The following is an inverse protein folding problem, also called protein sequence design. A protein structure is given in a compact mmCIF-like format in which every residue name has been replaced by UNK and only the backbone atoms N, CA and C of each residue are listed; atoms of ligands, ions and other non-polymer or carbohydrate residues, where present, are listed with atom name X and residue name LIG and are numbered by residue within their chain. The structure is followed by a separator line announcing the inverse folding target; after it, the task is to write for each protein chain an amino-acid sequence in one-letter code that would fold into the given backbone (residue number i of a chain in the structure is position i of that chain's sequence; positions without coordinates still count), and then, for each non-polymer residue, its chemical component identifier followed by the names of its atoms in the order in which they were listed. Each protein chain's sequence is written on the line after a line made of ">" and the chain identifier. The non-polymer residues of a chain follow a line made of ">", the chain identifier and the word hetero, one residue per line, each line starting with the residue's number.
data_IF_946441483928
#
_entry.id   IF_946441483928
#
_cell.length_a   1.000
_cell.length_b   1.000
_cell.length_c   1.000
_cell.angle_alpha   90.00
_cell.angle_beta   90.00
_cell.angle_gamma   90.00
#
_symmetry.space_group_name_H-M   'P 1'
#
loop_
_entity.id
_entity.type
_entity.pdbx_description
1 polymer ?
#
# COMPACT_ATOMS: atom_id res chain seq x y z
N UNK A 1 54.26 30.69 -16.23
CA UNK A 1 55.35 32.27 -16.84
C UNK A 1 54.42 32.88 -17.80
N UNK A 2 53.54 33.86 -17.47
CA UNK A 2 52.98 34.92 -18.10
C UNK A 2 53.63 35.79 -18.10
N UNK A 3 53.35 36.54 -19.58
CA UNK A 3 53.63 37.98 -19.67
C UNK A 3 52.47 38.75 -19.98
N UNK A 4 52.28 39.84 -19.05
CA UNK A 4 51.99 40.93 -19.01
C UNK A 4 50.96 41.44 -20.34
N UNK A 5 49.60 42.37 -19.76
CA UNK A 5 49.60 44.01 -20.03
C UNK A 5 48.65 44.65 -18.47
N UNK A 6 49.11 45.49 -18.18
CA UNK A 6 48.25 46.68 -18.09
C UNK A 6 48.10 47.98 -18.75
N UNK A 7 47.46 48.95 -19.13
CA UNK A 7 47.79 49.87 -19.52
C UNK A 7 46.82 50.62 -18.51
N UNK A 8 47.03 51.83 -17.97
CA UNK A 8 46.47 52.76 -16.86
C UNK A 8 45.94 54.36 -17.98
N UNK A 9 44.78 54.49 -17.34
CA UNK A 9 44.86 55.90 -17.61
C UNK A 9 43.70 56.88 -18.94
N UNK A 10 42.57 57.49 -19.10
CA UNK A 10 42.45 58.30 -19.31
C UNK A 10 41.46 59.28 -18.90
N UNK A 11 41.74 60.28 -17.73
CA UNK A 11 40.63 61.34 -17.63
C UNK A 11 39.39 61.89 -18.16
N UNK A 12 38.71 62.04 -17.90
CA UNK A 12 37.87 63.77 -17.27
C UNK A 12 36.71 63.70 -16.94
N UNK A 13 36.47 64.03 -15.81
CA UNK A 13 35.70 65.14 -15.08
C UNK A 13 33.79 65.52 -15.20
N UNK A 14 33.29 65.47 -14.07
CA UNK A 14 31.94 65.95 -14.49
C UNK A 14 31.12 65.22 -12.79
N UNK A 15 31.69 65.04 -11.30
CA UNK A 15 31.00 66.01 -10.59
C UNK A 15 29.20 65.93 -10.46
N UNK A 16 28.98 65.06 -9.70
CA UNK A 16 27.66 65.85 -8.63
C UNK A 16 26.13 64.74 -8.94
N UNK A 17 25.64 64.30 -8.31
CA UNK A 17 24.76 63.92 -7.35
C UNK A 17 22.97 63.45 -8.27
N UNK A 18 22.59 62.47 -8.30
CA UNK A 18 21.43 61.99 -7.48
C UNK A 18 21.36 60.96 -7.52
N UNK A 19 20.46 60.64 -6.55
CA UNK A 19 19.47 59.51 -6.41
C UNK A 19 18.70 58.99 -7.32
N UNK A 20 19.30 57.99 -7.92
CA UNK A 20 18.02 57.19 -8.64
C UNK A 20 18.02 55.76 -7.70
N UNK A 21 16.99 55.59 -7.26
CA UNK A 21 16.23 54.37 -6.82
C UNK A 21 15.35 54.34 -8.12
N UNK A 22 14.93 52.91 -8.27
CA UNK A 22 13.61 52.63 -9.23
C UNK A 22 13.36 52.69 -10.34
N UNK A 23 13.77 52.03 -11.63
CA UNK A 23 12.90 51.53 -12.30
C UNK A 23 13.66 50.30 -13.33
N UNK A 24 13.65 49.08 -13.03
CA UNK A 24 13.35 48.00 -14.57
C UNK A 24 13.75 46.75 -13.51
N UNK A 25 13.20 45.56 -13.48
CA UNK A 25 12.39 45.13 -14.78
C UNK A 25 11.30 44.61 -14.35
N UNK A 26 10.39 44.80 -15.17
CA UNK A 26 8.80 43.81 -15.09
C UNK A 26 9.68 42.28 -16.33
N UNK A 27 10.06 41.51 -15.95
CA UNK A 27 10.08 40.02 -16.40
C UNK A 27 8.87 38.82 -15.91
N UNK A 28 7.86 38.63 -15.41
CA UNK A 28 7.43 37.92 -14.70
C UNK A 28 7.29 36.45 -16.17
N UNK A 29 7.90 35.99 -16.25
CA UNK A 29 7.88 34.69 -17.01
C UNK A 29 7.42 33.88 -16.35
N UNK A 30 6.01 33.31 -16.76
CA UNK A 30 5.36 32.33 -16.23
C UNK A 30 6.16 31.15 -16.21
N UNK A 31 6.68 31.05 -14.81
CA UNK A 31 7.05 29.78 -14.78
C UNK A 31 5.79 28.95 -14.57
N UNK A 32 5.42 27.63 -15.22
CA UNK A 32 4.85 26.91 -14.99
C UNK A 32 6.01 25.84 -14.16
N UNK A 33 5.40 25.67 -12.62
CA UNK A 33 6.16 24.50 -11.93
C UNK A 33 5.55 23.12 -12.98
N UNK A 34 6.49 22.62 -13.74
CA UNK A 34 6.31 21.56 -13.96
C UNK A 34 6.73 21.05 -13.05
N UNK A 35 5.53 20.04 -12.06
CA UNK A 35 5.37 19.15 -11.24
C UNK A 35 6.14 18.14 -11.69
N UNK A 36 7.16 17.33 -11.34
CA UNK A 36 8.18 16.60 -11.70
C UNK A 36 7.44 15.19 -11.36
N UNK A 37 7.16 14.93 -11.66
CA UNK A 37 6.62 13.49 -11.90
C UNK A 37 7.54 12.43 -10.65
N UNK A 38 6.72 11.80 -9.26
CA UNK A 38 7.24 11.51 -8.31
C UNK A 38 8.60 10.13 -8.63
N UNK A 39 9.39 10.04 -7.45
CA UNK A 39 10.70 9.55 -8.25
C UNK A 39 10.11 7.96 -8.86
N UNK A 40 11.00 7.57 -9.74
CA UNK A 40 10.24 6.16 -10.53
C UNK A 40 10.56 5.11 -9.67
N UNK A 41 8.93 4.28 -9.53
CA UNK A 41 8.55 3.58 -8.64
C UNK A 41 9.76 2.16 -8.97
N UNK A 42 9.39 1.20 -8.17
CA UNK A 42 9.78 -0.18 -8.07
C UNK A 42 10.17 -0.67 -9.84
N UNK A 43 11.59 -1.01 -9.96
CA UNK A 43 12.04 -0.77 -11.17
C UNK A 43 11.58 -2.06 -11.77
N UNK A 44 10.83 -1.23 -13.22
CA UNK A 44 9.85 -2.08 -14.17
C UNK A 44 10.02 -2.98 -14.75
N UNK A 45 10.07 -4.25 -14.76
CA UNK A 45 10.84 -5.97 -15.12
C UNK A 45 10.40 -5.58 -16.67
N UNK A 46 11.91 -5.55 -17.70
CA UNK A 46 12.05 -5.83 -19.32
C UNK A 46 10.98 -6.64 -19.55
N UNK A 47 11.92 -7.86 -19.24
CA UNK A 47 11.19 -9.44 -19.14
C UNK A 47 9.80 -9.78 -19.04
N UNK A 48 9.09 -10.19 -20.37
CA UNK A 48 7.76 -10.65 -20.36
C UNK A 48 7.03 -11.15 -19.72
N UNK A 49 5.68 -11.24 -18.71
CA UNK A 49 5.43 -12.05 -18.30
C UNK A 49 3.84 -12.28 -18.96
N UNK A 50 3.44 -13.34 -19.46
CA UNK A 50 2.44 -13.05 -20.42
C UNK A 50 0.99 -13.62 -19.43
N UNK A 51 1.03 -14.20 -18.29
CA UNK A 51 -0.26 -14.55 -17.07
C UNK A 51 -1.40 -13.98 -17.43
N UNK A 52 -2.57 -14.92 -17.76
CA UNK A 52 -3.89 -13.92 -18.17
C UNK A 52 -4.65 -14.15 -17.09
N UNK A 53 -5.06 -15.40 -15.93
CA UNK A 53 -5.86 -16.15 -15.32
C UNK A 53 -4.91 -15.82 -13.81
N UNK A 54 -5.89 -15.78 -13.42
CA UNK A 54 -5.32 -16.05 -11.96
C UNK A 54 -4.79 -17.25 -11.57
N UNK A 55 -4.61 -18.52 -12.11
CA UNK A 55 -3.71 -19.65 -12.47
C UNK A 55 -2.45 -19.29 -12.70
N UNK A 56 -2.30 -18.69 -13.58
CA UNK A 56 -0.83 -18.03 -14.65
C UNK A 56 -0.27 -17.23 -12.98
N UNK A 57 -1.08 -16.25 -12.21
CA UNK A 57 -0.53 -15.54 -11.14
C UNK A 57 0.02 -17.10 -10.02
N UNK A 58 -1.05 -18.30 -9.69
CA UNK A 58 -0.67 -18.73 -8.60
C UNK A 58 0.41 -19.58 -9.11
N UNK A 59 0.60 -19.84 -10.42
CA UNK A 59 2.25 -20.83 -10.59
C UNK A 59 3.20 -20.09 -10.66
N UNK A 60 2.79 -18.61 -10.34
CA UNK A 60 4.46 -18.06 -10.18
C UNK A 60 4.49 -17.96 -8.51
N UNK A 61 3.91 -18.98 -7.98
CA UNK A 61 4.16 -18.70 -6.15
C UNK A 61 5.13 -19.07 -5.60
N UNK A 62 6.49 -20.20 -6.85
CA UNK A 62 7.36 -20.61 -5.92
C UNK A 62 8.38 -19.28 -6.51
N UNK A 63 8.48 -18.84 -7.10
CA UNK A 63 9.10 -17.92 -8.06
C UNK A 63 8.72 -16.62 -7.09
N UNK A 64 8.51 -16.48 -6.11
CA UNK A 64 8.00 -14.93 -5.76
C UNK A 64 8.19 -15.35 -3.84
N UNK A 65 7.56 -16.63 -3.58
CA UNK A 65 7.76 -16.91 -2.06
C UNK A 65 8.98 -18.30 -2.25
N UNK A 66 10.31 -17.43 -1.66
CA UNK A 66 11.24 -17.87 -2.11
C UNK A 66 11.92 -18.50 -0.43
N UNK A 67 11.09 -18.61 0.22
CA UNK A 67 11.54 -18.91 1.71
C UNK A 67 10.44 -20.07 2.00
N UNK A 68 9.15 -19.91 1.29
CA UNK A 68 8.53 -21.07 1.44
C UNK A 68 6.84 -20.65 2.09
N UNK A 69 7.01 -19.87 3.03
CA UNK A 69 5.40 -19.41 3.57
C UNK A 69 5.05 -17.89 2.94
N UNK A 70 3.95 -17.70 2.85
CA UNK A 70 3.42 -16.51 1.80
C UNK A 70 3.05 -15.64 3.08
N UNK A 71 2.92 -16.30 4.72
CA UNK A 71 2.68 -16.00 5.30
C UNK A 71 2.71 -14.11 6.30
N UNK A 72 1.96 -13.19 6.11
CA UNK A 72 2.45 -11.65 6.24
C UNK A 72 3.09 -11.42 5.05
N UNK A 73 3.32 -11.82 3.70
CA UNK A 73 4.08 -11.45 3.23
C UNK A 73 3.27 -11.42 1.69
N UNK A 74 2.10 -10.59 1.55
CA UNK A 74 1.08 -10.61 0.51
C UNK A 74 1.60 -9.20 -0.18
N UNK A 75 2.63 -8.45 0.23
CA UNK A 75 3.72 -7.74 -0.32
C UNK A 75 4.24 -7.83 -1.68
N UNK A 76 4.73 -9.34 -1.51
CA UNK A 76 5.25 -9.89 -2.55
C UNK A 76 4.38 -10.12 -4.07
N UNK A 77 3.37 -10.80 -3.68
CA UNK A 77 1.97 -10.45 -4.41
C UNK A 77 1.80 -9.46 -5.67
N UNK A 78 1.13 -8.06 -4.28
CA UNK A 78 1.39 -7.27 -4.99
C UNK A 78 2.65 -6.19 -5.87
N UNK A 79 3.78 -6.51 -5.76
CA UNK A 79 5.26 -6.02 -5.91
C UNK A 79 6.07 -6.78 -7.61
N UNK A 80 5.21 -7.90 -7.05
CA UNK A 80 5.39 -9.24 -8.97
C UNK A 80 4.47 -8.09 -9.78
N UNK A 81 3.28 -8.01 -9.49
CA UNK A 81 2.36 -7.35 -10.41
C UNK A 81 2.67 -5.75 -10.79
N UNK A 82 3.22 -4.80 -9.64
CA UNK A 82 3.24 -3.68 -9.88
C UNK A 82 4.75 -3.61 -10.50
N UNK A 83 5.68 -4.56 -10.80
CA UNK A 83 7.05 -4.16 -11.43
C UNK A 83 6.44 -4.71 -12.98
N UNK A 84 5.07 -5.22 -13.19
CA UNK A 84 5.06 -5.60 -14.82
C UNK A 84 3.77 -4.82 -14.90
N UNK A 85 3.54 -3.77 -14.36
CA UNK A 85 2.55 -3.34 -14.91
C UNK A 85 2.38 -2.67 -16.06
N UNK A 86 3.31 -1.93 -16.22
CA UNK A 86 3.63 -1.45 -17.66
C UNK A 86 3.11 -2.67 -19.04
N UNK A 87 3.56 -3.55 -18.66
CA UNK A 87 2.99 -5.17 -19.89
C UNK A 87 1.31 -5.18 -19.65
N UNK A 88 0.97 -4.54 -18.71
CA UNK A 88 -0.64 -5.05 -18.52
C UNK A 88 -1.43 -3.84 -18.82
N UNK A 89 -2.79 -4.80 -19.41
CA UNK A 89 -3.99 -2.96 -19.19
C UNK A 89 -4.35 -2.99 -17.90
N UNK A 90 -5.19 -2.28 -17.50
CA UNK A 90 -5.81 -1.43 -16.36
C UNK A 90 -6.69 -2.45 -15.86
N UNK A 91 -7.25 -3.30 -16.56
CA UNK A 91 -8.30 -4.09 -16.35
C UNK A 91 -8.01 -5.97 -15.95
N UNK A 92 -5.82 -6.01 -16.76
CA UNK A 92 -5.48 -6.83 -16.54
C UNK A 92 -5.38 -6.93 -14.98
N UNK A 93 -3.93 -5.82 -14.42
CA UNK A 93 -4.12 -5.57 -13.42
C UNK A 93 -5.01 -5.87 -12.21
N UNK A 94 -5.71 -5.16 -12.35
CA UNK A 94 -7.02 -4.68 -11.04
C UNK A 94 -7.80 -6.45 -11.16
N UNK A 95 -7.94 -6.97 -12.37
CA UNK A 95 -8.16 -8.31 -12.41
C UNK A 95 -7.04 -9.41 -11.30
N UNK A 96 -5.61 -9.49 -11.88
CA UNK A 96 -4.60 -10.20 -11.20
C UNK A 96 -4.98 -9.88 -9.46
N UNK A 97 -4.94 -8.57 -8.79
CA UNK A 97 -5.06 -7.75 -7.76
C UNK A 97 -6.10 -8.53 -7.28
N UNK A 98 -7.25 -9.32 -7.34
CA UNK A 98 -8.43 -9.89 -6.62
C UNK A 98 -7.88 -11.70 -6.55
N UNK A 99 -7.19 -11.60 -6.95
CA UNK A 99 -6.44 -13.33 -6.92
C UNK A 99 -6.08 -13.35 -5.92
N UNK A 100 -5.45 -13.02 -4.85
CA UNK A 100 -5.14 -13.14 -3.44
C UNK A 100 -5.55 -12.48 -2.38
N UNK A 101 -5.24 -13.19 -1.13
CA UNK A 101 -5.59 -12.28 -0.10
C UNK A 101 -4.77 -11.65 0.66
N UNK A 102 -5.10 -10.45 1.35
CA UNK A 102 -3.89 -8.72 1.50
C UNK A 102 -3.68 -9.56 3.31
N UNK A 103 -3.91 -10.44 3.73
CA UNK A 103 -4.11 -10.63 5.11
C UNK A 103 -3.03 -12.21 5.19
N UNK A 104 -3.60 -13.09 4.33
CA UNK A 104 -2.48 -14.43 4.57
C UNK A 104 -1.71 -14.96 3.23
N UNK A 105 -1.81 -13.95 2.62
CA UNK A 105 -1.33 -13.97 0.88
C UNK A 105 -1.83 -15.48 0.28
N UNK A 106 -2.70 -15.93 0.72
CA UNK A 106 -3.43 -16.83 -0.07
C UNK A 106 -3.87 -16.47 -1.54
N UNK A 107 -3.41 -17.83 -2.17
CA UNK A 107 -4.66 -17.70 -3.46
C UNK A 107 -5.84 -17.44 -2.79
N UNK A 108 -6.58 -17.28 -3.83
CA UNK A 108 -8.47 -16.51 -3.94
C UNK A 108 -8.78 -16.19 -5.05
N UNK A 109 -9.97 -17.54 -5.66
CA UNK A 109 -10.62 -17.41 -6.55
C UNK A 109 -11.74 -16.18 -6.39
N UNK A 110 -11.94 -15.23 -6.77
CA UNK A 110 -12.42 -13.96 -6.57
C UNK A 110 -13.94 -14.36 -7.10
N UNK A 111 -15.00 -14.15 -5.55
CA UNK A 111 -16.31 -14.75 -6.00
C UNK A 111 -16.90 -13.54 -5.29
N UNK A 112 -18.77 -13.12 -5.28
CA UNK A 112 -19.23 -12.45 -4.40
C UNK A 112 -19.27 -13.05 -2.84
N UNK A 113 -19.37 -13.54 -2.37
CA UNK A 113 -19.37 -14.45 -0.87
C UNK A 113 -17.69 -14.00 -0.55
N UNK A 114 -16.78 -13.88 -1.09
CA UNK A 114 -15.28 -13.58 -0.50
C UNK A 114 -15.14 -11.86 -0.64
N UNK A 115 -15.80 -11.28 -1.93
CA UNK A 115 -16.29 -10.16 -1.60
C UNK A 115 -16.74 -9.06 -0.60
N UNK A 116 -15.67 -8.58 0.26
CA UNK A 116 -15.70 -7.85 1.43
C UNK A 116 -15.77 -6.36 1.19
N UNK A 117 -16.72 -5.53 1.60
CA UNK A 117 -16.49 -4.27 2.14
C UNK A 117 -16.25 -3.90 3.13
N UNK A 118 -15.55 -3.17 3.03
CA UNK A 118 -14.32 -2.48 4.18
C UNK A 118 -14.45 -0.75 4.00
N UNK A 119 -14.39 -0.24 5.54
CA UNK A 119 -14.64 1.13 5.67
C UNK A 119 -12.73 1.65 6.43
N UNK A 120 -11.49 2.14 5.54
CA UNK A 120 -10.93 1.97 5.94
C UNK A 120 -9.88 3.07 6.03
N UNK A 121 -9.50 3.26 7.53
CA UNK A 121 -8.80 4.77 7.66
C UNK A 121 -7.39 5.07 6.08
N UNK A 122 -7.50 6.58 5.88
CA UNK A 122 -6.61 7.14 4.71
C UNK A 122 -5.57 7.42 5.50
N UNK A 123 -4.50 7.37 5.14
CA UNK A 123 -3.17 7.43 5.53
C UNK A 123 -2.92 9.06 5.47
N UNK A 124 -3.71 10.05 4.75
CA UNK A 124 -3.58 10.96 4.51
C UNK A 124 -5.14 11.49 5.82
N UNK A 125 -5.44 11.17 6.34
CA UNK A 125 -6.89 11.57 7.13
C UNK A 125 -8.12 11.28 6.31
N UNK A 126 -9.32 10.90 7.20
CA UNK A 126 -10.84 10.32 6.91
C UNK A 126 -10.53 9.07 6.62
N UNK A 127 -11.46 7.98 5.96
CA UNK A 127 -11.97 6.72 6.20
C UNK A 127 -12.12 7.04 4.54
N UNK A 128 -11.48 5.67 3.85
CA UNK A 128 -12.77 5.27 2.38
C UNK A 128 -13.05 3.63 2.83
N UNK A 129 -14.01 3.74 1.88
CA UNK A 129 -14.89 2.64 1.44
C UNK A 129 -14.47 1.76 0.30
N UNK A 130 -14.71 0.97 0.30
CA UNK A 130 -14.28 0.13 -0.81
C UNK A 130 -14.17 -1.69 -0.53
N UNK A 131 -13.61 -2.67 -1.42
CA UNK A 131 -13.95 -3.63 -0.97
C UNK A 131 -12.23 -4.67 -1.55
N UNK A 132 -11.56 -5.42 -0.94
CA UNK A 132 -10.83 -7.01 -0.76
C UNK A 132 -11.44 -8.26 -1.17
N UNK A 133 -10.59 -8.58 -1.69
CA UNK A 133 -11.03 -10.43 -1.69
C UNK A 133 -10.34 -10.91 -0.49
N UNK A 134 -11.42 -11.84 -0.01
CA UNK A 134 -10.05 -12.77 1.19
C UNK A 134 -10.95 -14.20 1.08
N UNK A 135 -9.67 -14.88 2.06
CA UNK A 135 -9.73 -16.77 1.39
C UNK A 135 -10.85 -16.71 2.81
N UNK A 136 -11.04 -16.00 4.02
CA UNK A 136 -11.82 -16.89 5.13
C UNK A 136 -12.15 -15.18 5.97
N UNK A 137 -13.49 -15.70 6.49
CA UNK A 137 -14.01 -14.38 7.66
C UNK A 137 -12.72 -13.79 8.15
N UNK A 138 -11.87 -14.59 9.17
CA UNK A 138 -11.38 -13.75 10.05
C UNK A 138 -10.57 -12.54 9.32
N UNK A 139 -9.82 -13.06 8.39
CA UNK A 139 -9.53 -12.15 7.33
C UNK A 139 -9.91 -10.19 7.65
N UNK A 140 -11.26 -10.64 7.54
CA UNK A 140 -11.84 -9.22 7.93
C UNK A 140 -11.59 -8.59 9.07
N UNK A 141 -11.75 -9.44 10.16
CA UNK A 141 -11.36 -9.14 11.21
C UNK A 141 -9.69 -8.22 11.48
N UNK A 142 -9.01 -9.30 10.95
CA UNK A 142 -7.52 -8.94 10.97
C UNK A 142 -7.06 -7.64 10.02
N UNK A 143 -8.02 -6.88 9.62
CA UNK A 143 -8.05 -6.03 8.13
C UNK A 143 -7.62 -4.40 9.66
N UNK A 144 -8.59 -4.28 10.03
CA UNK A 144 -9.05 -3.21 10.90
C UNK A 144 -8.48 -2.54 11.45
N UNK A 145 -7.31 -2.94 12.42
CA UNK A 145 -6.49 -2.25 13.00
C UNK A 145 -4.67 -1.74 12.49
N UNK A 146 -4.55 -2.25 11.63
CA UNK A 146 -3.23 -1.60 10.87
C UNK A 146 -3.30 -1.84 9.73
N UNK A 147 -4.34 -1.99 8.61
CA UNK A 147 -4.55 -1.46 7.25
C UNK A 147 -5.05 -0.15 6.99
N UNK A 148 -4.11 0.38 6.74
CA UNK A 148 -4.86 1.75 6.19
C UNK A 148 -4.90 1.80 4.54
N UNK A 149 -5.65 2.63 3.94
CA UNK A 149 -5.63 3.35 2.86
C UNK A 149 -4.96 4.07 2.15
N UNK A 150 -3.84 3.86 0.77
CA UNK A 150 -3.30 4.88 0.43
C UNK A 150 -2.77 4.82 -1.08
N UNK A 151 -2.53 6.00 -1.93
CA UNK A 151 -2.85 5.92 -3.07
C UNK A 151 -1.31 5.35 -4.02
N UNK A 152 -1.35 5.45 -5.08
CA UNK A 152 -0.27 4.96 -5.64
C UNK A 152 -0.58 5.30 -7.50
N UNK A 153 0.31 6.01 -8.12
CA UNK A 153 0.63 6.01 -9.91
C UNK A 153 0.74 4.74 -10.10
N UNK A 154 0.68 4.25 -11.22
CA UNK A 154 1.09 3.00 -11.77
C UNK A 154 0.91 3.14 -12.96
N UNK A 155 2.22 3.23 -13.95
CA UNK A 155 2.13 3.19 -15.43
C UNK A 155 1.69 1.29 -15.53
N UNK A 156 0.89 1.64 -16.62
CA UNK A 156 0.12 0.51 -17.30
C UNK A 156 0.32 0.37 -18.61
N UNK A 157 0.00 -0.09 -19.12
CA UNK A 157 -0.01 -0.65 -21.01
C UNK A 157 -0.82 0.53 -21.84
N UNK A 158 -1.87 1.00 -21.15
CA UNK A 158 -2.59 2.31 -21.26
C UNK A 158 -2.41 3.52 -20.49
N UNK A 159 -1.19 3.85 -20.02
CA UNK A 159 -0.66 4.38 -19.76
C UNK A 159 -0.89 4.71 -17.96
N UNK A 160 -0.04 5.73 -17.24
CA UNK A 160 -0.36 6.13 -15.82
C UNK A 160 -2.17 5.89 -15.32
N UNK A 161 -2.20 5.65 -14.29
CA UNK A 161 -3.44 5.40 -13.63
C UNK A 161 -3.18 5.00 -12.09
N UNK A 162 -3.79 6.15 -11.58
CA UNK A 162 -3.93 6.25 -9.86
C UNK A 162 -4.78 5.07 -8.98
N UNK A 163 -4.44 4.41 -8.51
CA UNK A 163 -5.05 3.54 -7.70
C UNK A 163 -4.99 3.77 -6.10
N UNK A 164 -5.83 2.99 -5.31
CA UNK A 164 -5.97 3.03 -4.00
C UNK A 164 -5.57 1.44 -3.51
N UNK A 165 -4.41 1.74 -2.34
CA UNK A 165 -3.40 0.56 -1.88
C UNK A 165 -4.04 0.14 -0.62
N UNK A 166 -4.13 -0.96 0.00
CA UNK A 166 -3.89 -1.10 1.45
C UNK A 166 -2.54 -1.53 2.06
N UNK A 167 -1.90 -0.64 2.47
CA UNK A 167 -0.67 -0.53 3.50
C UNK A 167 -0.94 -0.81 4.44
N UNK A 168 0.40 -1.18 4.64
CA UNK A 168 0.84 -1.32 6.63
C UNK A 168 2.49 -0.74 6.51
N UNK A 169 2.22 -0.15 7.51
CA UNK A 169 3.95 0.15 7.64
C UNK A 169 4.72 -0.60 8.17
N UNK A 170 6.43 -0.23 7.74
CA UNK A 170 7.46 -0.90 7.51
C UNK A 170 7.97 -1.53 8.53
N UNK A 171 7.59 -3.46 8.27
CA UNK A 171 8.42 -3.77 10.03
C UNK A 171 9.74 -4.18 10.19
N UNK A 172 10.43 -3.37 9.24
CA UNK A 172 11.92 -3.49 8.61
C UNK A 172 12.64 -1.88 9.57
N UNK A 173 11.59 -1.38 9.82
CA UNK A 173 12.12 -0.09 11.03
C UNK A 173 12.12 -0.87 12.87
N UNK A 174 11.72 -1.99 13.01
CA UNK A 174 11.68 -2.62 13.90
C UNK A 174 12.00 -4.06 13.80
N UNK A 175 13.32 -3.89 13.14
CA UNK A 175 13.52 -5.49 12.46
C UNK A 175 13.73 -6.63 13.54
N UNK A 176 14.26 -6.12 14.83
CA UNK A 176 14.79 -6.71 15.48
C UNK A 176 13.46 -7.32 16.05
N UNK A 177 12.19 -7.20 16.35
CA UNK A 177 10.57 -7.33 16.39
C UNK A 177 10.89 -9.03 15.89
N UNK A 178 11.31 -8.82 14.64
CA UNK A 178 10.96 -10.10 13.99
C UNK A 178 11.63 -11.44 14.58
N UNK A 179 12.59 -11.01 15.76
CA UNK A 179 13.05 -12.73 16.31
C UNK A 179 12.90 -12.32 17.40
N UNK A 180 11.93 -11.48 18.23
CA UNK A 180 11.45 -11.90 19.89
C UNK A 180 10.37 -13.13 19.40
N UNK A 181 10.91 -14.13 20.67
CA UNK A 181 9.96 -15.18 20.74
C UNK A 181 8.49 -15.17 21.25
N UNK A 182 7.69 -15.93 20.85
CA UNK A 182 6.60 -15.56 21.06
C UNK A 182 5.63 -16.92 21.36
N UNK A 183 4.79 -17.14 22.10
CA UNK A 183 4.20 -19.11 22.46
C UNK A 183 2.52 -18.79 21.34
N UNK A 184 3.02 -19.54 20.58
CA UNK A 184 1.79 -19.63 19.74
C UNK A 184 0.67 -20.72 20.19
N UNK A 185 -0.62 -20.77 19.99
CA UNK A 185 -1.72 -20.64 20.62
C UNK A 185 -1.82 -22.15 20.53
N UNK A 186 -2.73 -22.29 21.20
CA UNK A 186 -2.86 -23.53 21.26
C UNK A 186 -3.10 -24.80 20.58
N UNK A 187 -3.84 -24.19 20.00
CA UNK A 187 -3.98 -25.03 18.29
C UNK A 187 -3.30 -25.75 18.13
N UNK A 188 -1.72 -24.57 18.38
CA UNK A 188 -0.65 -25.19 17.50
C UNK A 188 0.61 -25.43 18.15
N UNK A 189 -0.09 -26.15 19.64
CA UNK A 189 0.45 -27.08 20.58
C UNK A 189 1.55 -26.22 21.83
N UNK A 190 1.39 -25.17 22.09
CA UNK A 190 1.80 -23.82 22.68
C UNK A 190 3.28 -24.20 22.42
N UNK A 191 3.82 -24.18 21.10
CA UNK A 191 4.99 -23.89 20.71
C UNK A 191 5.63 -22.74 21.12
N UNK A 192 6.92 -22.28 21.17
CA UNK A 192 7.48 -21.12 21.20
C UNK A 192 8.38 -21.19 20.21
N UNK A 193 7.94 -19.56 19.47
CA UNK A 193 8.55 -19.49 18.04
C UNK A 193 8.96 -17.90 17.82
N UNK A 194 8.94 -17.83 16.63
CA UNK A 194 9.11 -16.08 16.31
C UNK A 194 8.57 -16.08 15.05
N UNK A 195 8.70 -14.11 14.93
CA UNK A 195 7.96 -13.85 13.19
C UNK A 195 8.88 -14.18 11.90
N UNK A 196 10.53 -14.59 12.33
CA UNK A 196 11.41 -15.05 11.39
C UNK A 196 11.42 -15.87 10.88
N UNK A 197 10.72 -16.98 11.76
CA UNK A 197 10.39 -18.52 11.58
C UNK A 197 9.11 -18.27 11.06
N UNK A 198 7.38 -18.01 11.70
CA UNK A 198 6.47 -18.16 10.61
C UNK A 198 5.94 -17.28 9.77
N UNK A 199 7.10 -16.39 9.66
CA UNK A 199 6.82 -15.17 8.30
C UNK A 199 8.00 -15.30 7.71
N UNK A 200 8.68 -16.28 6.84
CA UNK A 200 9.96 -16.24 6.27
C UNK A 200 10.13 -15.24 4.94
N UNK A 201 9.46 -14.74 4.49
CA UNK A 201 9.27 -13.84 3.65
C UNK A 201 9.40 -12.40 3.75
N UNK A 202 8.79 -12.74 5.27
CA UNK A 202 9.04 -11.00 6.20
C UNK A 202 11.06 -10.52 6.50
N UNK A 203 11.65 -10.10 5.42
CA UNK A 203 13.04 -10.35 5.84
C UNK A 203 13.02 -8.62 5.26
N UNK A 204 14.66 -8.32 6.12
CA UNK A 204 15.08 -6.42 6.25
C UNK A 204 16.58 -6.67 5.75
N UNK A 205 15.94 -5.97 4.60
CA UNK A 205 18.07 -5.33 4.32
C UNK A 205 17.68 -3.66 4.44
N UNK A 206 18.83 -3.30 4.84
CA UNK A 206 19.21 -1.43 5.07
C UNK A 206 18.13 -1.03 5.03
N UNK A 207 17.19 -1.38 6.52
CA UNK A 207 15.93 -0.64 6.91
C UNK A 207 14.76 -0.99 6.29
N UNK A 208 14.35 -1.93 5.08
CA UNK A 208 13.76 -1.89 3.70
C UNK A 208 13.21 -2.88 4.12
N UNK A 209 12.39 -3.56 3.66
CA UNK A 209 11.03 -4.63 3.98
C UNK A 209 11.05 -5.20 2.27
N UNK A 210 12.67 -6.09 2.10
CA UNK A 210 12.75 -6.98 1.01
C UNK A 210 11.98 -7.21 0.02
N UNK A 211 11.82 -6.51 -1.38
CA UNK A 211 10.53 -6.67 -2.20
C UNK A 211 9.71 -5.95 -2.20
N UNK A 212 9.70 -5.67 -0.98
CA UNK A 212 8.32 -3.99 -1.04
C UNK A 212 7.79 -3.06 -2.35
N UNK A 213 6.77 -2.84 -2.48
CA UNK A 213 6.73 -1.66 -3.50
C UNK A 213 6.07 -1.27 -2.52
N UNK A 214 6.37 0.67 -2.26
CA UNK A 214 5.79 1.16 -1.39
C UNK A 214 4.78 2.30 -2.24
N UNK A 215 3.80 2.96 -1.13
CA UNK A 215 2.72 3.72 -1.92
C UNK A 215 3.45 5.30 -1.85
N UNK A 216 2.70 6.16 -2.13
CA UNK A 216 2.99 7.76 -2.49
C UNK A 216 3.45 8.11 -0.88
N UNK A 217 3.19 7.35 0.03
CA UNK A 217 3.32 8.41 1.51
C UNK A 217 4.44 7.51 1.78
N UNK A 218 5.09 6.05 1.17
CA UNK A 218 6.07 5.39 1.60
C UNK A 218 5.87 4.22 3.03
N UNK A 219 4.68 3.56 2.28
CA UNK A 219 4.49 2.87 3.32
C UNK A 219 4.30 1.24 2.42
N UNK A 220 4.39 0.24 3.40
CA UNK A 220 4.39 -1.21 2.32
C UNK A 220 3.10 -1.54 1.49
N UNK A 221 2.80 -1.65 0.68
CA UNK A 221 2.01 -1.67 -0.61
C UNK A 221 1.55 -3.56 -0.33
N UNK A 222 0.12 -4.26 0.67
CA UNK A 222 -0.09 -5.13 0.45
C UNK A 222 -1.22 -5.70 -0.36
N UNK A 223 -1.93 -4.97 -0.95
CA UNK A 223 -2.86 -5.07 -1.64
C UNK A 223 -3.65 -3.84 -2.46
N UNK A 224 -4.53 -4.45 -3.36
CA UNK A 224 -5.20 -3.25 -4.30
C UNK A 224 -6.48 -3.12 -3.35
N UNK A 225 -6.85 -1.88 -2.75
CA UNK A 225 -8.22 -1.27 -2.06
C UNK A 225 -8.96 -0.87 -3.23
N UNK A 226 -10.15 -1.98 -3.91
CA UNK A 226 -11.00 -1.52 -4.99
C UNK A 226 -12.21 -0.99 -4.68
N UNK A 227 -12.47 -0.02 -5.25
CA UNK A 227 -13.51 1.45 -5.29
C UNK A 227 -14.46 0.42 -5.92
N UNK A 228 -15.92 0.59 -4.80
CA UNK A 228 -17.36 0.65 -5.43
C UNK A 228 -17.66 1.39 -6.09
N UNK A 229 -18.51 1.48 -7.18
CA UNK A 229 -18.76 2.31 -7.97
C UNK A 229 -17.79 3.02 -8.90
N UNK A 230 -18.06 4.32 -9.82
CA UNK A 230 -17.30 5.66 -10.04
C UNK A 230 -16.96 6.05 -8.65
N UNK A 231 -15.71 6.06 -9.05
CA UNK A 231 -14.89 6.82 -7.67
C UNK A 231 -15.74 7.92 -6.82
N UNK A 232 -16.55 7.92 -5.88
CA UNK A 232 -17.08 8.42 -5.20
C UNK A 232 -16.82 9.24 -4.32
N UNK A 233 -15.31 9.02 -3.90
CA UNK A 233 -14.33 10.26 -2.66
C UNK A 233 -14.43 9.26 -1.36
N UNK A 234 -13.82 9.96 -0.54
CA UNK A 234 -13.82 9.59 0.90
C UNK A 234 -15.91 9.19 1.34
N UNK A 235 -16.75 8.59 0.57
CA UNK A 235 -17.74 8.49 1.58
C UNK A 235 -17.96 6.98 2.11
N UNK A 236 -18.14 7.35 3.61
CA UNK A 236 -18.43 6.62 4.40
C UNK A 236 -19.99 6.14 4.52
N UNK A 237 -20.37 4.77 4.45
CA UNK A 237 -21.64 3.93 4.08
C UNK A 237 -22.11 4.00 5.71
N UNK A 238 -23.54 4.62 5.44
CA UNK A 238 -24.25 4.58 6.85
C UNK A 238 -24.21 3.27 7.57
N UNK A 239 -23.91 2.74 8.84
CA UNK A 239 -23.68 2.09 9.85
C UNK A 239 -25.41 1.42 9.21
N UNK A 240 -25.38 -0.06 9.23
CA UNK A 240 -26.78 -0.50 9.06
C UNK A 240 -27.14 -0.38 10.34
N UNK A 241 -28.63 -0.23 10.20
CA UNK A 241 -29.30 -0.04 11.35
C UNK A 241 -30.11 -1.32 11.85
N UNK A 242 -29.25 -2.69 11.77
CA UNK A 242 -29.80 -4.09 11.93
C UNK A 242 -28.84 -5.03 12.64
N UNK A 243 -29.57 -5.92 13.07
CA UNK A 243 -28.21 -6.82 14.06
C UNK A 243 -27.66 -7.34 13.04
N UNK A 244 -25.69 -7.21 13.24
CA UNK A 244 -25.10 -7.93 12.67
C UNK A 244 -25.47 -9.70 12.26
N UNK A 245 -25.33 -10.07 11.03
CA UNK A 245 -25.38 -11.23 10.36
C UNK A 245 -24.48 -11.75 9.44
N UNK A 246 -23.67 -12.37 9.89
CA UNK A 246 -22.54 -12.94 9.07
C UNK A 246 -23.12 -14.07 7.88
N UNK A 247 -22.65 -14.16 6.46
CA UNK A 247 -22.79 -14.30 5.46
C UNK A 247 -23.75 -13.14 4.66
N UNK A 248 -24.51 -12.28 5.32
CA UNK A 248 -25.38 -11.66 4.69
C UNK A 248 -24.94 -10.61 3.82
N UNK A 249 -25.11 -10.72 2.39
CA UNK A 249 -24.72 -9.83 1.14
C UNK A 249 -25.97 -8.96 1.28
N UNK A 250 -25.10 -7.53 0.94
CA UNK A 250 -25.92 -6.58 0.49
C UNK A 250 -25.24 -5.97 -0.66
N UNK A 251 -25.88 -5.03 -1.62
CA UNK A 251 -25.85 -4.79 -2.94
C UNK A 251 -25.31 -3.13 -2.52
N UNK A 252 -24.04 -2.42 -2.71
CA UNK A 252 -23.60 -1.50 -2.95
C UNK A 252 -23.46 -1.06 -3.74
N UNK A 253 -24.04 0.06 -4.47
CA UNK A 253 -23.50 0.79 -6.02
C UNK A 253 -23.83 0.04 -7.09
N UNK A 254 -24.26 -0.96 -7.01
CA UNK A 254 -24.75 -2.18 -7.66
C UNK A 254 -23.70 -3.20 -7.63
N UNK A 255 -23.17 -3.60 -6.32
CA UNK A 255 -22.22 -4.78 -6.27
C UNK A 255 -22.24 -5.41 -5.26
N UNK A 256 -22.28 -6.60 -5.36
CA UNK A 256 -23.41 -7.54 -3.94
C UNK A 256 -21.85 -8.17 -3.50
N UNK A 257 -21.84 -7.47 -2.07
CA UNK A 257 -20.60 -7.75 -1.06
C UNK A 257 -20.99 -8.17 0.30
N UNK A 258 -20.08 -8.81 0.98
CA UNK A 258 -20.26 -9.05 2.25
C UNK A 258 -20.06 -7.83 3.62
N UNK A 259 -20.37 -7.13 3.98
CA UNK A 259 -20.37 -5.83 4.63
C UNK A 259 -19.49 -6.61 6.45
N UNK A 260 -18.85 -5.73 6.30
CA UNK A 260 -17.35 -5.98 7.56
C UNK A 260 -18.38 -5.71 8.93
N UNK A 261 -19.51 -4.99 8.80
CA UNK A 261 -20.47 -4.52 9.55
C UNK A 261 -20.88 -5.90 10.18
N UNK A 262 -21.01 -6.99 9.59
CA UNK A 262 -21.96 -8.64 9.77
C UNK A 262 -21.10 -8.98 10.24
N UNK A 263 -19.73 -8.89 10.82
CA UNK A 263 -18.83 -9.75 11.13
C UNK A 263 -18.36 -8.96 12.77
N UNK A 264 -19.44 -7.95 12.99
CA UNK A 264 -18.90 -7.09 14.59
C UNK A 264 -18.62 -7.98 15.04
N UNK A 265 -19.55 -8.75 15.87
CA UNK A 265 -19.77 -9.57 16.90
C UNK A 265 -18.76 -10.28 17.26
N UNK A 266 -18.43 -10.95 15.38
CA UNK A 266 -17.28 -12.20 15.70
C UNK A 266 -15.88 -11.24 15.84
N UNK A 267 -15.85 -10.46 14.93
CA UNK A 267 -14.15 -9.48 15.43
C UNK A 267 -14.35 -9.36 16.88
N UNK A 268 -15.35 -8.61 17.55
CA UNK A 268 -15.06 -8.31 18.88
C UNK A 268 -14.94 -9.75 19.59
N UNK A 269 -15.45 -10.52 19.83
CA UNK A 269 -14.98 -12.24 20.21
C UNK A 269 -13.66 -12.48 19.76
N UNK A 270 -12.85 -11.94 18.53
CA UNK A 270 -11.72 -12.85 18.13
C UNK A 270 -10.70 -11.80 19.19
N UNK A 271 -11.20 -10.54 19.20
CA UNK A 271 -10.54 -9.64 19.54
C UNK A 271 -9.93 -10.06 21.14
N UNK A 272 -11.11 -10.10 21.90
CA UNK A 272 -11.07 -10.31 23.29
C UNK A 272 -10.30 -11.60 23.69
N UNK A 273 -10.37 -12.89 22.72
CA UNK A 273 -9.47 -13.72 22.29
C UNK A 273 -8.07 -13.40 21.86
N UNK A 274 -7.85 -12.42 21.55
CA UNK A 274 -6.42 -12.01 21.69
C UNK A 274 -5.60 -12.22 20.07
N UNK A 275 -7.00 -12.73 18.96
CA UNK A 275 -6.77 -13.13 17.43
C UNK A 275 -5.83 -13.85 17.46
N UNK A 276 -5.82 -15.52 18.50
CA UNK A 276 -5.17 -16.43 18.97
C UNK A 276 -5.01 -17.50 17.47
N UNK A 277 -5.50 -16.95 16.88
CA UNK A 277 -5.08 -18.37 15.25
C UNK A 277 -5.13 -18.14 13.94
N UNK A 278 -4.76 -18.49 13.41
CA UNK A 278 -4.27 -18.38 11.63
C UNK A 278 -3.54 -17.90 11.35
N UNK A 279 -3.01 -17.48 10.17
CA UNK A 279 -1.85 -16.87 9.71
C UNK A 279 -2.44 -15.45 9.43
N UNK A 280 -4.00 -14.68 10.30
CA UNK A 280 -4.53 -13.27 10.73
C UNK A 280 -3.23 -13.40 11.75
N UNK A 281 -3.48 -14.27 12.86
CA UNK A 281 -2.20 -13.95 13.92
C UNK A 281 -0.73 -13.53 13.70
N UNK A 282 -0.20 -13.76 12.90
CA UNK A 282 0.93 -13.91 12.10
C UNK A 282 1.07 -12.14 11.69
N UNK A 283 0.09 -12.60 10.64
CA UNK A 283 0.06 -10.75 9.97
C UNK A 283 0.07 -9.72 10.99
N UNK A 284 -0.68 -9.77 11.97
CA UNK A 284 -0.84 -8.46 12.59
C UNK A 284 -0.07 -8.45 13.52
N UNK A 285 0.72 -9.55 14.11
CA UNK A 285 2.15 -9.30 15.03
C UNK A 285 3.07 -8.39 13.67
N UNK A 286 3.00 -9.11 12.18
CA UNK A 286 4.11 -8.15 11.69
C UNK A 286 3.69 -6.97 11.41
N UNK A 287 2.36 -6.97 11.38
CA UNK A 287 1.77 -5.24 10.97
C UNK A 287 1.65 -4.26 12.15
N UNK A 288 2.02 -4.91 13.28
CA UNK A 288 2.02 -4.47 14.65
C UNK A 288 3.33 -3.84 15.25
N UNK A 289 4.55 -4.24 14.28
CA UNK A 289 6.12 -3.71 14.01
C UNK A 289 6.03 -2.46 14.64
N UNK A 290 6.17 -1.34 13.20
CA UNK A 290 5.69 -0.69 12.83
C UNK A 290 4.26 0.03 12.47
N UNK A 291 3.74 0.13 13.60
CA UNK A 291 2.29 0.65 13.21
C UNK A 291 2.00 2.20 12.31
N UNK A 292 1.17 2.30 11.33
CA UNK A 292 1.21 3.65 10.76
C UNK A 292 0.16 4.64 11.65
N UNK A 293 0.75 5.73 11.95
CA UNK A 293 -0.45 6.54 12.85
C UNK A 293 -1.13 7.29 12.06
N UNK A 294 -2.43 7.29 13.24
CA UNK A 294 -3.23 7.84 12.76
C UNK A 294 -2.48 9.66 12.55
N UNK A 295 -2.84 10.37 11.39
CA UNK A 295 -3.18 11.31 11.13
C UNK A 295 -4.43 12.26 12.27
N UNK A 296 -3.97 12.76 13.26
CA UNK A 296 -4.77 13.72 13.62
C UNK A 296 -5.65 14.47 12.39
N UNK A 297 -7.36 14.21 12.76
CA UNK A 297 -7.65 15.25 12.58
C UNK A 297 -7.77 16.41 12.55
N UNK A 298 -6.82 17.27 11.47
CA UNK A 298 -7.32 18.87 11.22
C UNK A 298 -8.53 19.85 11.62
#
# INVERSE_FOLDING_TARGET
>A
IFFRLRIISSQMRGTHSVVLLLLWSMLCTQGTVVEMPSKPDSTQISIPWTGLTHRDLWDEYNNIFRYGNRNAASHLWSSFLLQRSAQMTQDRLEFMFKGFCAISGSPVGPHDYNRYYLELSNVTGGKRGGYMHYCCWPCVCDTQDFIKVDTKTIMTAQGPKRYHFAVIGNPCDHAEKLREPFVQPRVYGRRQTTLANEAREVRCANGELQGATMSDNGYVIIAMFFDLGADKGDTSMTVPQHPPQPGRMTLVDGVLVQNEYEYKNMCEERAQNGYNSGMGEIFRKVAAISPISPVSPV
#
